data_IF_886369670813
#
_entry.id   IF_886369670813
#
_cell.length_a   1.000
_cell.length_b   1.000
_cell.length_c   1.000
_cell.angle_alpha   90.00
_cell.angle_beta   90.00
_cell.angle_gamma   90.00
#
_symmetry.space_group_name_H-M   'P 1'
#
loop_
_entity.id
_entity.type
_entity.pdbx_description
1 polymer ?
#
# COMPACT_ATOMS: atom_id res chain seq x y z
N UNK A 1 -11.78 31.89 -22.93
CA UNK A 1 -10.70 31.77 -22.75
C UNK A 1 -9.72 30.91 -23.09
N UNK A 2 -8.69 30.84 -24.02
CA UNK A 2 -7.90 30.18 -24.46
C UNK A 2 -6.60 29.91 -24.04
N UNK A 3 -6.09 28.19 -23.54
CA UNK A 3 -5.02 27.94 -22.86
C UNK A 3 -4.18 27.65 -24.16
N UNK A 4 -3.07 28.62 -24.08
CA UNK A 4 -1.54 28.44 -24.81
C UNK A 4 -0.68 27.23 -24.28
N UNK A 5 -0.70 26.31 -25.31
CA UNK A 5 0.25 25.04 -25.34
C UNK A 5 1.48 25.73 -25.10
N UNK A 6 2.70 26.08 -24.48
CA UNK A 6 3.64 26.49 -25.44
C UNK A 6 4.53 25.18 -25.37
N UNK A 7 4.96 24.44 -26.70
CA UNK A 7 5.76 23.52 -26.95
C UNK A 7 7.28 23.81 -26.61
N UNK A 8 8.32 23.07 -25.75
CA UNK A 8 9.87 23.15 -25.79
C UNK A 8 10.33 22.88 -27.44
N UNK A 9 11.53 23.71 -27.38
CA UNK A 9 12.38 24.04 -28.81
C UNK A 9 13.28 22.28 -28.50
N UNK A 10 13.62 22.30 -29.60
CA UNK A 10 14.53 21.22 -30.12
C UNK A 10 15.96 22.26 -29.30
N UNK A 11 17.05 21.84 -28.63
CA UNK A 11 18.31 22.14 -28.45
C UNK A 11 19.47 21.39 -29.58
N UNK A 12 19.80 22.84 -30.30
CA UNK A 12 20.66 22.24 -31.63
C UNK A 12 22.37 22.43 -30.88
N UNK A 13 22.77 21.44 -30.86
CA UNK A 13 24.69 21.51 -30.71
C UNK A 13 25.36 22.28 -32.02
N UNK A 14 25.67 23.46 -31.55
CA UNK A 14 26.57 24.07 -32.44
C UNK A 14 27.68 23.61 -32.46
N UNK A 15 28.43 22.85 -33.73
CA UNK A 15 29.94 22.46 -33.67
C UNK A 15 30.50 23.92 -34.04
N UNK A 16 31.26 24.50 -33.23
CA UNK A 16 32.37 25.45 -33.12
C UNK A 16 33.22 24.90 -33.41
N UNK A 17 34.45 26.24 -34.27
CA UNK A 17 35.87 26.05 -34.69
C UNK A 17 36.40 25.76 -34.31
N UNK A 18 37.40 25.17 -34.65
CA UNK A 18 38.70 24.87 -33.75
C UNK A 18 39.94 24.95 -34.68
N UNK A 19 41.10 25.84 -34.55
CA UNK A 19 42.47 26.25 -35.13
C UNK A 19 43.48 24.88 -35.24
N UNK A 20 44.18 24.69 -36.20
CA UNK A 20 44.60 23.51 -36.46
C UNK A 20 45.92 23.97 -35.71
N UNK A 21 45.96 22.31 -35.01
CA UNK A 21 47.06 22.12 -34.19
C UNK A 21 48.34 21.73 -34.56
N UNK A 22 49.09 22.48 -34.66
CA UNK A 22 50.88 21.69 -35.49
C UNK A 22 51.13 20.08 -35.12
N UNK A 23 51.85 19.36 -35.83
CA UNK A 23 52.22 18.01 -36.10
C UNK A 23 53.13 17.39 -35.39
N UNK A 24 53.63 17.37 -34.07
CA UNK A 24 54.43 16.84 -33.88
C UNK A 24 55.02 15.91 -34.57
N UNK A 25 56.38 15.45 -34.14
CA UNK A 25 56.96 14.74 -35.28
C UNK A 25 57.00 12.73 -34.48
N UNK A 26 56.57 12.07 -35.61
CA UNK A 26 56.97 10.78 -35.03
C UNK A 26 58.64 9.93 -34.77
N UNK A 27 58.44 10.14 -33.60
CA UNK A 27 60.04 9.20 -33.39
C UNK A 27 59.15 7.91 -32.60
N UNK A 28 59.67 7.07 -33.36
CA UNK A 28 59.55 5.65 -33.68
C UNK A 28 60.07 4.66 -32.48
N UNK A 29 59.43 4.95 -31.43
CA UNK A 29 60.11 3.84 -30.02
C UNK A 29 59.40 2.74 -30.27
N UNK A 30 60.65 1.93 -30.33
CA UNK A 30 60.51 0.53 -29.89
C UNK A 30 59.73 -0.41 -28.63
N UNK A 31 58.54 -0.51 -29.25
CA UNK A 31 58.02 -1.13 -28.01
C UNK A 31 58.39 -3.08 -27.85
N UNK A 32 58.43 -3.09 -26.63
CA UNK A 32 59.52 -4.12 -26.69
C UNK A 32 58.06 -4.88 -25.72
N UNK A 33 57.50 -5.72 -26.43
CA UNK A 33 56.87 -6.71 -26.12
C UNK A 33 56.63 -7.03 -24.69
N UNK A 34 55.63 -6.64 -23.87
CA UNK A 34 54.75 -6.76 -22.92
C UNK A 34 54.08 -8.00 -22.91
N UNK A 35 53.96 -8.75 -22.18
CA UNK A 35 53.06 -9.91 -21.45
C UNK A 35 51.73 -9.63 -21.87
N UNK A 36 50.95 -10.17 -22.47
CA UNK A 36 49.11 -9.73 -22.52
C UNK A 36 49.21 -10.15 -21.17
N UNK A 37 48.24 -9.29 -20.43
CA UNK A 37 47.55 -9.88 -19.24
C UNK A 37 46.69 -10.97 -19.55
N UNK A 38 46.91 -12.07 -18.45
CA UNK A 38 46.16 -13.30 -18.66
C UNK A 38 44.84 -12.88 -18.14
N UNK A 39 43.58 -12.27 -18.87
CA UNK A 39 42.08 -12.10 -18.69
C UNK A 39 42.03 -13.17 -17.67
N UNK A 40 41.82 -13.64 -16.17
CA UNK A 40 41.38 -14.82 -15.72
C UNK A 40 39.95 -14.32 -16.22
N UNK A 41 39.59 -15.90 -16.76
CA UNK A 41 38.01 -15.55 -16.79
C UNK A 41 37.03 -15.12 -16.13
N UNK A 42 36.44 -14.65 -14.77
CA UNK A 42 35.85 -14.53 -13.74
C UNK A 42 35.30 -15.97 -13.77
N UNK A 43 35.00 -16.67 -12.99
CA UNK A 43 34.36 -18.18 -12.57
C UNK A 43 33.41 -17.91 -12.00
N UNK A 44 32.26 -17.39 -13.16
CA UNK A 44 31.10 -17.47 -12.80
C UNK A 44 30.05 -18.85 -12.97
N UNK A 45 30.25 -19.11 -11.81
CA UNK A 45 29.30 -20.68 -11.37
C UNK A 45 28.12 -19.93 -11.07
N UNK A 46 27.21 -20.61 -12.13
CA UNK A 46 26.03 -19.72 -11.98
C UNK A 46 25.10 -20.62 -10.87
N UNK A 47 25.75 -21.33 -10.22
CA UNK A 47 24.90 -21.92 -9.12
C UNK A 47 25.14 -21.32 -8.12
N UNK A 48 26.29 -21.12 -7.01
CA UNK A 48 26.57 -20.00 -6.08
C UNK A 48 26.10 -18.56 -5.86
N UNK A 49 25.76 -17.76 -7.18
CA UNK A 49 25.13 -16.52 -6.99
C UNK A 49 23.96 -16.72 -6.73
N UNK A 50 22.42 -17.91 -6.99
CA UNK A 50 21.06 -17.64 -6.61
C UNK A 50 20.65 -18.17 -5.25
N UNK A 51 21.54 -18.11 -4.79
CA UNK A 51 20.86 -18.25 -3.18
C UNK A 51 21.23 -16.49 -2.78
N UNK A 52 22.60 -15.73 -2.95
CA UNK A 52 22.68 -14.97 -2.78
C UNK A 52 22.28 -13.70 -2.73
N UNK A 53 21.66 -14.00 -4.25
CA UNK A 53 20.33 -13.08 -4.72
C UNK A 53 19.02 -13.43 -3.55
N UNK A 54 18.99 -14.26 -3.72
CA UNK A 54 17.54 -15.04 -3.05
C UNK A 54 17.79 -14.22 -1.71
N UNK A 55 18.58 -14.47 -1.21
CA UNK A 55 18.65 -13.54 0.11
C UNK A 55 18.50 -11.75 0.30
N UNK A 56 19.06 -11.51 -0.68
CA UNK A 56 19.38 -9.84 -0.94
C UNK A 56 17.69 -9.61 -1.67
N UNK A 57 17.00 -10.49 -2.00
CA UNK A 57 15.60 -10.18 -2.42
C UNK A 57 14.74 -10.37 -1.22
N UNK A 58 15.01 -11.39 -0.54
CA UNK A 58 14.57 -11.47 1.06
C UNK A 58 14.48 -10.36 1.79
N UNK A 59 15.56 -9.90 2.16
CA UNK A 59 15.91 -8.48 2.83
C UNK A 59 15.42 -7.68 2.25
N UNK A 60 15.24 -6.97 0.74
CA UNK A 60 14.74 -5.85 0.21
C UNK A 60 12.83 -5.92 0.64
N UNK A 61 12.46 -7.20 0.59
CA UNK A 61 11.01 -7.14 0.39
C UNK A 61 10.63 -6.98 2.15
N UNK A 62 11.43 -7.46 2.76
CA UNK A 62 11.55 -7.79 4.09
C UNK A 62 11.49 -6.19 4.80
N UNK A 63 12.61 -5.40 4.36
CA UNK A 63 12.50 -3.68 4.65
C UNK A 63 11.49 -3.31 4.33
N UNK A 64 10.97 -3.67 3.09
CA UNK A 64 9.44 -2.57 2.56
C UNK A 64 8.26 -2.70 3.17
N UNK A 65 8.39 -4.39 4.25
CA UNK A 65 7.72 -4.62 5.01
C UNK A 65 6.45 -3.98 6.30
N UNK A 66 7.80 -2.63 6.68
CA UNK A 66 7.00 -1.71 7.81
C UNK A 66 6.53 -0.84 7.02
N UNK A 67 6.75 0.16 5.44
CA UNK A 67 6.56 0.20 5.11
C UNK A 67 4.93 0.26 4.43
N UNK A 68 4.85 -0.60 4.00
CA UNK A 68 3.95 -1.19 3.44
C UNK A 68 2.26 -1.70 4.58
N UNK A 69 2.97 -2.14 5.74
CA UNK A 69 2.15 -2.40 7.18
C UNK A 69 1.38 -0.67 7.66
N UNK A 70 2.48 0.36 7.53
CA UNK A 70 1.94 1.44 7.87
C UNK A 70 1.01 2.06 6.70
N UNK A 71 1.45 2.17 5.38
CA UNK A 71 0.21 3.21 4.37
C UNK A 71 -0.71 2.40 4.36
N UNK A 72 -1.30 1.08 4.19
CA UNK A 72 -2.10 0.31 4.32
C UNK A 72 -3.09 0.37 5.49
N UNK A 73 -2.49 0.35 6.55
CA UNK A 73 -3.05 0.64 8.06
C UNK A 73 -3.71 1.80 7.88
N UNK A 74 -3.09 3.24 7.37
CA UNK A 74 -3.31 4.47 7.79
C UNK A 74 -4.57 4.69 6.94
N UNK A 75 -4.45 4.03 5.30
CA UNK A 75 -5.67 3.65 4.44
C UNK A 75 -7.09 3.12 5.01
N UNK A 76 -6.88 2.38 5.82
CA UNK A 76 -7.79 1.39 6.32
C UNK A 76 -8.13 2.47 7.46
N UNK A 77 -7.60 3.15 8.31
CA UNK A 77 -8.43 3.69 9.36
C UNK A 77 -8.61 4.99 8.61
N UNK A 78 -8.62 5.85 8.02
CA UNK A 78 -9.32 6.44 6.58
C UNK A 78 -9.89 6.35 6.14
N UNK A 79 -10.49 5.09 5.24
CA UNK A 79 -11.56 4.21 4.96
C UNK A 79 -12.60 4.25 5.90
N UNK A 80 -12.54 4.24 7.03
CA UNK A 80 -13.32 3.77 8.37
C UNK A 80 -13.78 4.70 8.88
N UNK A 81 -12.90 5.76 9.00
CA UNK A 81 -13.40 7.35 9.26
C UNK A 81 -14.49 8.31 8.46
N UNK A 82 -14.37 7.68 6.98
CA UNK A 82 -15.65 8.33 6.03
C UNK A 82 -16.64 7.72 5.87
N UNK A 83 -16.56 6.43 6.17
CA UNK A 83 -17.79 5.36 6.14
C UNK A 83 -18.28 6.48 7.57
N UNK A 84 -18.03 6.60 8.93
CA UNK A 84 -18.61 6.81 10.16
C UNK A 84 -18.58 8.39 9.99
N UNK A 85 -18.02 9.38 10.17
CA UNK A 85 -18.35 10.32 9.61
C UNK A 85 -19.16 11.53 8.28
N UNK A 86 -18.67 10.67 7.07
CA UNK A 86 -19.40 11.25 5.85
C UNK A 86 -20.51 10.56 5.76
N UNK A 87 -20.36 8.61 5.59
CA UNK A 87 -21.64 8.34 4.45
C UNK A 87 -22.85 8.17 5.64
N UNK A 88 -22.30 7.78 7.19
CA UNK A 88 -23.23 7.08 7.80
C UNK A 88 -23.88 8.61 8.25
N UNK A 89 -23.13 9.45 8.26
CA UNK A 89 -24.01 10.75 9.00
C UNK A 89 -25.02 11.40 7.99
N UNK A 90 -25.06 10.95 6.63
CA UNK A 90 -25.13 11.62 5.83
C UNK A 90 -26.67 10.99 5.36
N UNK A 91 -26.66 9.51 5.30
CA UNK A 91 -27.75 8.40 6.12
C UNK A 91 -28.49 8.33 6.78
N UNK A 92 -28.24 9.39 7.93
CA UNK A 92 -29.08 9.44 9.16
C UNK A 92 -30.20 10.50 8.64
N UNK A 93 -29.55 11.49 7.48
CA UNK A 93 -30.20 12.91 7.19
C UNK A 93 -31.89 12.47 5.99
N UNK A 94 -31.50 11.13 5.62
CA UNK A 94 -32.37 11.03 4.21
C UNK A 94 -33.48 9.89 5.30
N UNK A 95 -34.36 9.85 3.98
CA UNK A 95 -35.60 8.32 4.38
C UNK A 95 -34.97 6.96 4.24
N UNK A 96 -35.49 6.21 4.94
CA UNK A 96 -34.92 4.68 5.20
C UNK A 96 -34.89 4.07 3.56
N UNK A 97 -35.86 4.30 3.14
CA UNK A 97 -36.57 3.92 1.60
C UNK A 97 -35.00 4.30 0.61
N UNK A 98 -34.25 5.17 0.91
CA UNK A 98 -33.13 5.69 0.23
C UNK A 98 -31.73 5.29 0.84
N UNK A 99 -31.66 5.18 2.33
CA UNK A 99 -30.89 5.12 3.10
C UNK A 99 -29.88 4.02 2.85
N UNK A 100 -30.79 2.94 2.88
CA UNK A 100 -30.88 1.33 3.08
C UNK A 100 -30.18 0.86 1.91
N UNK A 101 -30.88 0.77 0.81
CA UNK A 101 -30.26 0.44 -0.84
C UNK A 101 -28.54 1.19 -0.95
N UNK A 102 -28.34 2.38 -0.75
CA UNK A 102 -27.07 3.02 -0.81
C UNK A 102 -26.55 2.65 0.10
N UNK A 103 -26.62 2.31 1.79
CA UNK A 103 -25.90 1.74 2.43
C UNK A 103 -24.91 -0.12 2.03
N UNK A 104 -26.08 -0.58 1.38
CA UNK A 104 -25.91 -2.01 1.11
C UNK A 104 -25.10 -2.04 -0.14
N UNK A 105 -24.85 -1.04 -0.73
CA UNK A 105 -24.50 -1.15 -2.65
C UNK A 105 -23.06 -0.74 -1.63
N UNK A 106 -22.99 0.63 -1.17
CA UNK A 106 -21.56 1.06 -0.76
C UNK A 106 -20.48 0.02 0.04
N UNK A 107 -21.44 -0.12 0.97
CA UNK A 107 -20.76 -1.50 2.10
C UNK A 107 -20.17 -2.58 0.82
N UNK A 108 -20.86 -3.22 0.00
CA UNK A 108 -20.45 -4.05 -0.86
C UNK A 108 -19.07 -3.72 -1.49
N UNK A 109 -18.70 -2.54 -1.96
CA UNK A 109 -17.84 -1.52 -2.42
C UNK A 109 -16.88 -1.79 -1.67
N UNK A 110 -16.85 -1.34 -0.39
CA UNK A 110 -15.95 -0.86 0.82
C UNK A 110 -15.46 -1.88 1.28
N UNK A 111 -16.35 -2.66 1.84
CA UNK A 111 -15.90 -3.79 2.38
C UNK A 111 -14.49 -4.49 1.70
N UNK A 112 -14.62 -4.95 0.21
CA UNK A 112 -14.19 -5.58 -0.64
C UNK A 112 -12.02 -4.85 -0.69
N UNK A 113 -12.50 -3.62 -0.61
CA UNK A 113 -11.06 -2.38 -1.02
C UNK A 113 -10.40 -2.53 0.94
N UNK A 114 -11.41 -2.30 1.73
CA UNK A 114 -11.33 -2.35 3.13
C UNK A 114 -10.28 -3.95 3.88
N UNK A 115 -11.09 -4.68 3.71
CA UNK A 115 -10.48 -6.46 3.95
C UNK A 115 -9.13 -6.28 3.48
N UNK A 116 -9.00 -6.27 2.05
CA UNK A 116 -8.06 -6.15 0.81
C UNK A 116 -6.68 -5.33 1.74
N UNK A 117 -6.97 -4.16 1.93
CA UNK A 117 -5.84 -3.35 3.02
C UNK A 117 -5.49 -4.11 4.65
N UNK A 118 -6.84 -4.48 5.22
CA UNK A 118 -6.55 -5.02 6.70
C UNK A 118 -5.03 -6.53 6.20
N UNK A 119 -5.59 -7.05 5.43
CA UNK A 119 -4.88 -8.64 4.95
C UNK A 119 -3.46 -7.94 4.23
N UNK A 120 -3.35 -6.92 3.52
CA UNK A 120 -1.72 -6.58 2.99
C UNK A 120 -1.01 -5.71 4.32
N UNK A 121 -2.03 -4.98 4.99
CA UNK A 121 -1.06 -4.61 6.44
C UNK A 121 -0.68 -5.72 7.27
N UNK A 122 -1.81 -6.35 7.80
CA UNK A 122 -1.55 -7.70 8.48
C UNK A 122 -0.36 -8.61 8.25
N UNK A 123 -0.65 -9.15 6.50
CA UNK A 123 0.65 -9.67 6.61
C UNK A 123 1.67 -9.09 6.31
N UNK A 124 1.99 -7.53 5.62
CA UNK A 124 3.05 -7.14 5.59
C UNK A 124 3.87 -6.26 6.88
N UNK A 125 3.08 -6.54 8.07
CA UNK A 125 3.83 -6.34 9.48
C UNK A 125 3.92 -8.08 10.12
N UNK A 126 3.83 -9.23 9.72
CA UNK A 126 4.04 -10.29 9.93
C UNK A 126 5.69 -10.44 9.26
N UNK A 127 5.50 -10.20 8.18
CA UNK A 127 7.03 -9.83 7.32
C UNK A 127 7.82 -8.80 8.35
N UNK A 128 7.40 -7.89 8.56
CA UNK A 128 8.00 -6.66 9.18
C UNK A 128 8.90 -7.50 10.96
N UNK A 129 8.13 -8.44 11.23
CA UNK A 129 8.57 -9.26 12.54
C UNK A 129 9.73 -9.57 12.52
N UNK A 130 10.02 -10.17 10.57
CA UNK A 130 10.89 -11.00 10.82
C UNK A 130 12.27 -10.65 10.68
N UNK A 131 12.26 -9.40 10.76
CA UNK A 131 13.61 -8.45 10.38
C UNK A 131 13.63 -7.60 12.01
N UNK A 132 12.88 -7.01 12.58
CA UNK A 132 13.04 -6.17 14.21
C UNK A 132 12.96 -7.40 14.91
N UNK A 133 12.41 -8.43 14.78
CA UNK A 133 12.05 -9.47 15.84
C UNK A 133 11.51 -9.46 17.20
N UNK A 134 10.34 -7.76 16.69
CA UNK A 134 9.82 -7.20 17.81
C UNK A 134 7.96 -7.83 17.63
N UNK A 135 7.73 -8.81 19.14
CA UNK A 135 6.56 -9.36 19.28
C UNK A 135 5.58 -8.28 18.81
N UNK A 136 5.41 -6.61 19.09
CA UNK A 136 4.39 -5.77 18.65
C UNK A 136 4.14 -5.77 17.36
N UNK A 137 4.83 -5.89 16.12
CA UNK A 137 4.32 -6.44 15.22
C UNK A 137 3.52 -7.34 14.64
N UNK A 138 3.72 -8.46 15.39
CA UNK A 138 2.94 -9.56 15.39
C UNK A 138 1.32 -9.00 16.19
N UNK A 139 1.28 -8.28 17.20
CA UNK A 139 0.23 -7.83 18.03
C UNK A 139 -0.83 -6.81 16.95
N UNK A 140 0.27 -5.86 16.25
CA UNK A 140 -0.48 -5.20 15.55
C UNK A 140 -1.14 -5.81 14.00
N UNK A 141 -0.36 -6.98 13.77
CA UNK A 141 -0.91 -7.81 12.49
C UNK A 141 -2.21 -8.59 12.85
N UNK A 142 -2.16 -8.78 14.49
CA UNK A 142 -3.11 -9.41 14.55
C UNK A 142 -4.52 -8.84 15.06
N UNK A 143 -4.26 -7.38 15.66
CA UNK A 143 -5.35 -6.31 15.23
C UNK A 143 -5.65 -6.01 13.88
N UNK A 144 -5.19 -6.18 13.36
CA UNK A 144 -5.30 -5.69 11.57
C UNK A 144 -6.31 -6.68 10.97
N UNK A 145 -6.17 -8.30 11.02
CA UNK A 145 -6.24 -9.52 10.50
C UNK A 145 -7.81 -10.04 11.73
N UNK A 146 -7.94 -9.83 12.32
CA UNK A 146 -9.18 -9.47 13.35
C UNK A 146 -10.35 -8.83 13.13
N UNK A 147 -9.85 -7.48 11.85
CA UNK A 147 -10.91 -6.61 11.34
C UNK A 147 -11.72 -7.73 10.30
N UNK A 148 -10.98 -8.87 9.93
CA UNK A 148 -11.91 -9.62 9.16
C UNK A 148 -12.70 -10.15 9.49
N UNK A 149 -12.50 -11.02 10.28
CA UNK A 149 -13.77 -11.81 10.99
C UNK A 149 -14.43 -11.33 11.74
N UNK A 150 -13.90 -9.69 12.65
CA UNK A 150 -15.04 -9.21 13.03
C UNK A 150 -16.05 -8.75 11.96
N UNK A 151 -15.95 -8.05 10.83
CA UNK A 151 -16.58 -7.88 9.54
C UNK A 151 -17.78 -9.74 8.95
N UNK A 152 -17.26 -11.06 9.26
CA UNK A 152 -17.88 -11.69 9.06
C UNK A 152 -18.99 -12.02 9.93
N UNK A 153 -18.30 -11.62 11.27
CA UNK A 153 -19.22 -12.04 12.82
C UNK A 153 -20.37 -11.02 13.09
N UNK A 154 -20.01 -9.83 13.10
CA UNK A 154 -20.97 -8.79 13.28
C UNK A 154 -21.56 -7.88 12.36
N UNK A 155 -20.71 -7.17 10.81
CA UNK A 155 -21.13 -6.56 10.19
C UNK A 155 -21.94 -7.60 9.00
N UNK A 156 -21.38 -8.61 8.43
CA UNK A 156 -22.48 -9.44 7.89
C UNK A 156 -23.85 -9.54 8.47
N UNK A 157 -24.30 -10.70 9.71
CA UNK A 157 -25.55 -10.46 10.14
C UNK A 157 -26.63 -9.43 10.16
N UNK A 158 -25.75 -8.46 10.44
CA UNK A 158 -26.49 -6.99 10.21
C UNK A 158 -26.81 -6.07 9.57
N UNK A 159 -25.58 -6.51 8.24
CA UNK A 159 -26.30 -6.15 6.78
C UNK A 159 -27.38 -7.12 6.13
N UNK A 160 -27.64 -8.28 6.19
CA UNK A 160 -28.78 -9.36 5.87
C UNK A 160 -29.75 -8.53 6.24
N UNK A 161 -29.58 -8.65 7.84
CA UNK A 161 -31.19 -8.18 8.38
C UNK A 161 -31.32 -6.49 7.89
N UNK A 162 -30.80 -5.89 7.32
CA UNK A 162 -31.23 -4.58 6.47
C UNK A 162 -31.50 -4.73 5.12
N UNK A 163 -30.88 -5.82 4.59
CA UNK A 163 -31.43 -6.31 3.36
C UNK A 163 -33.08 -6.86 3.60
N UNK A 164 -33.43 -7.67 4.16
CA UNK A 164 -34.50 -8.18 4.66
C UNK A 164 -35.76 -6.85 4.68
N UNK A 165 -35.27 -6.15 5.61
CA UNK A 165 -35.96 -4.46 5.77
C UNK A 165 -36.00 -4.07 4.69
N UNK A 166 -35.67 -3.79 3.08
CA UNK A 166 -35.61 -2.84 2.35
C UNK A 166 -36.98 -2.87 1.79
N UNK A 167 -37.72 -3.74 2.32
CA UNK A 167 -38.96 -3.99 1.70
C UNK A 167 -40.23 -3.11 2.87
N UNK A 168 -39.88 -2.86 3.85
CA UNK A 168 -40.03 -2.26 5.35
C UNK A 168 -39.41 -1.16 5.92
N UNK A 169 -38.72 -0.31 4.85
CA UNK A 169 -37.85 0.71 4.99
C UNK A 169 -38.15 1.89 6.05
N UNK A 170 -39.55 1.96 6.20
CA UNK A 170 -40.54 2.81 7.02
C UNK A 170 -40.26 2.14 8.17
N UNK A 171 -40.30 1.33 8.81
CA UNK A 171 -40.38 0.40 10.25
C UNK A 171 -39.56 0.84 11.13
N UNK A 172 -39.87 1.36 12.43
CA UNK A 172 -38.90 1.37 13.36
C UNK A 172 -37.45 0.33 13.47
N UNK A 173 -37.70 -0.78 13.56
CA UNK A 173 -36.76 -1.74 13.38
C UNK A 173 -35.81 -1.47 12.36
N UNK A 174 -35.82 -0.89 10.71
CA UNK A 174 -34.79 -0.57 10.27
C UNK A 174 -34.56 0.85 10.64
N UNK A 175 -34.77 1.50 10.82
CA UNK A 175 -34.13 2.69 11.37
C UNK A 175 -33.14 2.20 12.62
N UNK A 176 -33.52 1.67 13.65
CA UNK A 176 -32.48 1.21 15.09
C UNK A 176 -31.59 0.37 13.98
N UNK A 177 -32.22 -0.47 13.29
CA UNK A 177 -30.52 -1.21 12.40
C UNK A 177 -29.51 -0.34 11.56
N UNK A 178 -29.94 0.70 11.39
CA UNK A 178 -29.20 1.90 10.19
C UNK A 178 -28.71 2.81 11.55
N UNK A 179 -29.11 2.85 12.48
CA UNK A 179 -28.25 3.98 13.50
C UNK A 179 -27.51 2.95 14.35
N UNK A 180 -27.64 1.79 14.41
CA UNK A 180 -26.63 1.06 15.06
C UNK A 180 -25.51 0.52 14.12
N UNK A 181 -25.62 0.91 12.96
CA UNK A 181 -24.66 0.47 11.42
C UNK A 181 -23.00 1.08 11.94
N UNK A 182 -23.61 2.56 12.42
CA UNK A 182 -22.05 3.87 12.76
C UNK A 182 -21.60 2.96 14.23
N UNK A 183 -21.67 2.72 14.81
CA UNK A 183 -21.31 1.44 15.86
C UNK A 183 -20.76 0.55 16.03
N UNK A 184 -21.33 -0.45 14.57
CA UNK A 184 -19.92 -1.35 14.32
C UNK A 184 -19.06 -1.34 13.76
N UNK A 185 -19.39 -0.23 12.73
CA UNK A 185 -18.29 0.95 11.88
C UNK A 185 -17.02 1.01 12.92
N UNK A 186 -17.29 1.64 14.28
CA UNK A 186 -16.71 1.81 15.04
C UNK A 186 -15.90 1.06 15.62
N UNK A 187 -16.31 -0.01 15.84
CA UNK A 187 -15.27 -1.36 16.43
C UNK A 187 -14.36 -1.86 15.26
N UNK A 188 -14.92 -2.05 13.79
CA UNK A 188 -13.88 -1.96 12.96
C UNK A 188 -12.71 -0.86 12.90
N UNK A 189 -12.89 -0.16 12.48
CA UNK A 189 -12.05 1.54 13.39
C UNK A 189 -11.21 1.11 14.45
N UNK A 190 -11.93 0.78 15.59
CA UNK A 190 -10.52 0.73 16.68
C UNK A 190 -10.00 -0.31 16.46
N UNK A 191 -9.94 -1.29 15.99
CA UNK A 191 -9.32 -2.52 15.66
C UNK A 191 -8.17 -2.24 14.59
N UNK A 192 -8.14 -1.57 13.57
CA UNK A 192 -7.62 -0.63 12.39
C UNK A 192 -6.60 0.37 13.12
N UNK A 193 -7.08 0.84 13.74
CA UNK A 193 -6.19 2.34 14.14
C UNK A 193 -5.59 2.03 15.39
N UNK A 194 -5.88 0.82 16.14
CA UNK A 194 -5.05 -0.08 16.87
C UNK A 194 -3.69 -0.75 16.60
N UNK A 195 -3.91 -1.48 15.44
CA UNK A 195 -2.91 -1.66 14.45
C UNK A 195 -2.56 -0.86 14.22
N UNK A 196 -2.77 0.48 13.59
CA UNK A 196 -1.90 1.24 13.42
C UNK A 196 -0.86 2.37 13.77
N UNK A 197 -1.46 2.43 14.97
CA UNK A 197 -0.48 2.91 16.23
C UNK A 197 -0.04 2.25 16.40
N UNK A 198 0.32 0.76 17.23
CA UNK A 198 1.39 -0.32 17.40
C UNK A 198 2.23 0.39 16.14
N UNK A 199 2.03 -0.23 14.77
CA UNK A 199 3.02 0.01 13.86
C UNK A 199 3.62 1.25 13.54
N UNK A 200 3.04 2.11 13.80
CA UNK A 200 3.80 3.79 13.79
C UNK A 200 4.67 3.83 15.09
N UNK A 201 3.92 3.51 16.27
CA UNK A 201 5.24 3.31 17.85
C UNK A 201 6.70 2.54 17.73
N UNK A 202 6.49 1.49 16.91
CA UNK A 202 7.57 0.49 16.93
C UNK A 202 8.13 0.57 15.53
N UNK A 203 7.59 1.48 14.58
CA UNK A 203 8.99 1.90 13.52
C UNK A 203 9.26 3.06 14.00
N UNK A 204 9.16 3.40 14.68
CA UNK A 204 10.25 4.66 14.94
C UNK A 204 10.98 4.81 16.36
N UNK A 205 11.18 3.68 16.67
CA UNK A 205 11.71 3.11 17.70
C UNK A 205 13.17 2.59 17.04
#
# INVERSE_FOLDING_TARGET
MGLNYSRPEPCYHGYGDQPPAKRPCICRRRSSLLPSPRVSKPDISPHANMSAVQHSILDTIAEQGVHFALWSSIMSVGGGLGEIFVNHDARMHISGEHAIPELLEAHKRSKYLTNLMLLVSGASGALAYQQTKDNYWLIGSGLMLAGIPYCALVEYPVAEQLKFLTLDAKSEKAKTLLASWGGIQLGKLALAAGGATIFYWFARR
#
